data_IF_385186805892
#
_entry.id   IF_385186805892
#
_cell.length_a   1.000
_cell.length_b   1.000
_cell.length_c   1.000
_cell.angle_alpha   90.00
_cell.angle_beta   90.00
_cell.angle_gamma   90.00
#
_symmetry.space_group_name_H-M   'P 1'
#
loop_
_entity.id
_entity.type
_entity.pdbx_description
1 polymer ?
#
# COMPACT_ATOMS: atom_id res chain seq x y z
N UNK A 1 -14.70 -32.79 0.05
CA UNK A 1 -15.36 -31.74 -0.43
C UNK A 1 -15.11 -30.30 -0.21
N UNK A 2 -15.39 -29.23 -0.86
CA UNK A 2 -14.95 -27.60 -0.84
C UNK A 2 -16.03 -27.21 0.22
N UNK A 3 -15.73 -26.40 1.34
CA UNK A 3 -16.31 -26.15 2.30
C UNK A 3 -17.39 -24.90 1.46
N UNK A 4 -18.43 -25.00 1.87
CA UNK A 4 -19.76 -24.00 1.57
C UNK A 4 -18.32 -22.34 1.36
N UNK A 5 -18.74 -21.71 0.42
CA UNK A 5 -18.60 -20.39 0.15
C UNK A 5 -18.91 -19.40 1.18
N UNK A 6 -19.79 -19.90 1.70
CA UNK A 6 -20.55 -18.36 2.86
C UNK A 6 -19.87 -18.81 4.28
N UNK A 7 -19.52 -19.47 4.25
CA UNK A 7 -18.01 -20.10 5.41
C UNK A 7 -16.69 -19.50 5.34
N UNK A 8 -16.53 -19.67 3.98
CA UNK A 8 -15.17 -19.07 3.90
C UNK A 8 -15.26 -17.75 3.28
N UNK A 9 -16.13 -16.87 3.25
CA UNK A 9 -16.44 -15.54 3.50
C UNK A 9 -16.13 -15.13 4.70
N UNK A 10 -17.14 -15.27 5.44
CA UNK A 10 -16.96 -15.05 7.07
C UNK A 10 -16.11 -15.25 7.60
N UNK A 11 -15.33 -16.74 7.55
CA UNK A 11 -13.77 -16.77 7.71
C UNK A 11 -12.78 -15.82 7.64
N UNK A 12 -12.69 -15.54 6.29
CA UNK A 12 -12.00 -14.73 5.98
C UNK A 12 -12.37 -12.92 6.71
N UNK A 13 -13.65 -12.55 6.70
CA UNK A 13 -13.96 -11.48 7.27
C UNK A 13 -13.67 -11.54 8.89
N UNK A 14 -13.83 -12.29 9.58
CA UNK A 14 -13.40 -12.64 10.81
C UNK A 14 -11.75 -12.32 10.91
N UNK A 15 -10.75 -13.24 10.26
CA UNK A 15 -9.58 -12.93 9.61
C UNK A 15 -8.83 -11.83 10.00
N UNK A 16 -9.64 -10.50 9.01
CA UNK A 16 -9.48 -9.47 8.88
C UNK A 16 -9.59 -8.60 9.95
N UNK A 17 -10.75 -8.66 10.36
CA UNK A 17 -11.68 -8.09 12.10
C UNK A 17 -10.20 -8.07 13.12
N UNK A 18 -10.24 -9.77 12.96
CA UNK A 18 -8.98 -10.25 13.90
C UNK A 18 -7.72 -8.96 13.90
N UNK A 19 -7.39 -9.03 13.01
CA UNK A 19 -6.00 -8.19 12.30
C UNK A 19 -6.13 -6.59 12.44
N UNK A 20 -7.38 -5.66 12.15
CA UNK A 20 -7.76 -4.53 12.15
C UNK A 20 -7.72 -3.99 13.92
N UNK A 21 -8.77 -5.08 14.91
CA UNK A 21 -8.83 -4.71 15.94
C UNK A 21 -7.79 -5.13 17.12
N UNK A 22 -6.75 -5.68 16.20
CA UNK A 22 -5.30 -5.95 17.25
C UNK A 22 -4.46 -4.83 16.92
N UNK A 23 -4.56 -3.91 15.73
CA UNK A 23 -3.61 -3.00 15.47
C UNK A 23 -2.29 -3.95 14.89
N UNK A 24 -2.31 -4.98 14.25
CA UNK A 24 -0.96 -5.59 14.34
C UNK A 24 -1.23 -6.60 13.05
N UNK A 25 -0.19 -6.51 12.62
CA UNK A 25 -0.13 -7.56 11.40
C UNK A 25 1.18 -8.51 11.82
N UNK A 26 0.96 -10.27 11.99
CA UNK A 26 2.04 -10.95 12.37
C UNK A 26 2.76 -11.14 11.28
N UNK A 27 3.33 -10.06 10.13
CA UNK A 27 4.47 -10.18 9.30
C UNK A 27 4.62 -8.94 8.89
N UNK A 28 6.22 -8.77 8.54
CA UNK A 28 6.44 -7.03 7.86
C UNK A 28 6.29 -6.99 6.27
N UNK A 29 5.62 -6.08 5.97
CA UNK A 29 5.19 -5.68 4.55
C UNK A 29 5.29 -5.04 4.01
N UNK A 30 6.05 -4.30 2.85
CA UNK A 30 6.31 -3.21 2.10
C UNK A 30 5.53 -2.15 2.48
N UNK A 31 6.49 -0.90 2.44
CA UNK A 31 4.78 -0.01 2.61
C UNK A 31 4.10 0.36 1.31
N UNK A 32 3.15 0.72 1.66
CA UNK A 32 2.44 1.20 0.70
C UNK A 32 3.12 1.63 -0.65
N UNK A 33 2.93 1.63 -2.23
CA UNK A 33 3.38 1.99 -3.24
C UNK A 33 2.82 3.15 -3.50
N UNK A 34 3.20 4.52 -3.77
CA UNK A 34 3.32 5.59 -4.02
C UNK A 34 1.36 6.23 -5.07
N UNK A 35 1.23 5.22 -5.66
CA UNK A 35 -0.12 5.15 -6.03
C UNK A 35 -1.48 4.28 -5.18
N UNK A 36 -1.20 3.51 -4.90
CA UNK A 36 -2.20 3.54 -3.28
C UNK A 36 -1.95 4.30 -2.01
N UNK A 37 -1.33 4.90 -2.00
CA UNK A 37 -0.63 6.04 -0.53
C UNK A 37 -1.64 7.52 -1.50
N UNK A 38 -1.54 7.72 -2.92
CA UNK A 38 -2.65 8.57 -3.32
C UNK A 38 -3.88 8.41 -3.15
N UNK A 39 -4.19 7.04 -3.62
CA UNK A 39 -6.02 6.91 -3.45
C UNK A 39 -6.42 6.32 -1.86
N UNK A 40 -5.72 6.07 -1.31
CA UNK A 40 -5.84 6.55 0.38
C UNK A 40 -6.58 7.82 0.43
N UNK A 41 -5.33 8.36 0.13
CA UNK A 41 -5.41 9.87 1.00
C UNK A 41 -6.52 10.62 -0.34
N UNK A 42 -6.69 10.32 -0.92
CA UNK A 42 -8.43 11.07 -1.65
C UNK A 42 -9.31 10.78 -1.06
N UNK A 43 -9.17 9.55 0.01
CA UNK A 43 -10.55 9.68 0.72
C UNK A 43 -10.48 10.47 2.06
N UNK A 44 -9.54 11.28 1.95
CA UNK A 44 -9.37 12.19 3.20
C UNK A 44 -9.96 13.60 2.53
N UNK A 45 -9.94 13.97 1.23
CA UNK A 45 -9.73 15.23 0.92
C UNK A 45 -11.37 15.02 0.30
N UNK A 46 -12.15 16.72 -0.05
CA UNK A 46 -13.48 16.70 -0.15
C UNK A 46 -13.81 16.46 -1.56
N UNK A 47 -15.11 16.27 -1.78
CA UNK A 47 -15.58 14.93 -3.12
C UNK A 47 -15.44 16.07 -4.51
N UNK A 48 -14.89 17.06 -4.59
CA UNK A 48 -14.35 18.08 -5.74
C UNK A 48 -13.09 17.68 -5.61
N UNK A 49 -12.28 17.88 -4.81
CA UNK A 49 -10.47 17.36 -4.79
C UNK A 49 -10.49 15.91 -5.26
N UNK A 50 -11.33 15.13 -4.98
CA UNK A 50 -11.47 13.78 -5.09
C UNK A 50 -11.40 13.68 -6.46
N UNK A 51 -12.70 14.19 -7.09
CA UNK A 51 -13.49 13.89 -8.24
C UNK A 51 -12.34 14.81 -9.00
N UNK A 52 -12.09 15.58 -9.38
CA UNK A 52 -10.77 16.20 -9.86
C UNK A 52 -9.56 15.33 -10.18
N UNK A 53 -8.93 14.40 -9.05
CA UNK A 53 -7.78 13.73 -8.97
C UNK A 53 -8.10 12.28 -9.89
N UNK A 54 -9.44 11.97 -9.60
CA UNK A 54 -9.43 10.71 -9.91
C UNK A 54 -9.47 10.94 -11.60
N UNK A 55 -10.00 12.11 -11.79
CA UNK A 55 -10.01 12.39 -13.72
C UNK A 55 -8.51 12.49 -13.64
N UNK A 56 -8.29 13.66 -13.31
CA UNK A 56 -6.32 13.35 -13.46
C UNK A 56 -5.68 11.72 -14.12
N UNK A 57 -6.00 10.70 -13.20
CA UNK A 57 -5.67 9.24 -12.93
C UNK A 57 -5.97 8.32 -14.40
N UNK A 58 -7.43 8.87 -14.44
CA UNK A 58 -7.81 7.96 -15.25
C UNK A 58 -7.12 8.65 -16.75
N UNK A 59 -7.17 10.42 -17.10
CA UNK A 59 -6.22 11.19 -18.15
C UNK A 59 -5.01 10.63 -17.77
N UNK A 60 -4.28 9.54 -17.16
CA UNK A 60 -3.20 9.25 -17.28
C UNK A 60 -2.43 9.77 -16.89
N UNK A 61 -2.72 10.81 -16.00
CA UNK A 61 -1.72 12.05 -15.81
C UNK A 61 -1.15 11.52 -14.47
N UNK A 62 0.26 11.91 -13.85
CA UNK A 62 0.64 11.54 -12.91
C UNK A 62 0.91 12.27 -11.54
N UNK A 63 1.20 12.36 -10.25
CA UNK A 63 1.58 13.37 -9.55
C UNK A 63 2.91 13.13 -9.28
N UNK A 64 3.30 13.76 -7.98
CA UNK A 64 4.94 14.01 -7.65
C UNK A 64 5.25 13.04 -6.93
N UNK A 65 6.19 12.35 -6.94
CA UNK A 65 6.72 11.51 -6.35
C UNK A 65 7.82 11.79 -5.07
N UNK A 66 7.59 12.08 -3.90
CA UNK A 66 8.49 12.07 -3.01
C UNK A 66 9.53 10.92 -2.86
N UNK A 67 9.44 9.66 -2.83
CA UNK A 67 9.84 8.66 -2.75
C UNK A 67 9.78 7.83 -2.14
N UNK A 68 8.61 7.47 -1.38
CA UNK A 68 7.47 6.96 -0.59
C UNK A 68 6.91 7.59 0.01
N UNK A 69 5.02 8.04 0.10
CA UNK A 69 4.59 8.11 1.33
C UNK A 69 4.39 7.82 2.20
N UNK A 70 4.58 6.62 2.50
CA UNK A 70 4.95 6.02 3.76
C UNK A 70 5.79 6.56 5.13
N UNK A 71 7.22 7.53 4.53
CA UNK A 71 7.90 8.02 5.09
C UNK A 71 7.20 9.26 6.09
N UNK A 72 5.81 10.16 5.57
CA UNK A 72 5.87 10.97 5.76
C UNK A 72 4.87 11.05 7.19
N UNK A 73 4.63 9.63 7.54
CA UNK A 73 3.67 9.31 8.62
C UNK A 73 4.07 9.21 9.94
N UNK A 74 5.29 8.50 10.19
CA UNK A 74 6.01 9.31 11.43
C UNK A 74 7.07 10.15 11.42
N UNK A 75 7.08 10.94 10.75
CA UNK A 75 7.17 12.84 10.46
C UNK A 75 6.32 13.33 11.18
N UNK A 76 4.85 12.86 10.84
CA UNK A 76 3.79 13.89 11.26
C UNK A 76 3.55 13.26 12.51
N UNK A 77 3.55 12.10 13.01
CA UNK A 77 3.27 11.61 14.24
C UNK A 77 4.79 12.42 15.30
N UNK A 78 5.68 12.08 14.54
CA UNK A 78 6.79 12.75 16.13
C UNK A 78 6.32 14.44 15.82
N UNK A 79 5.99 15.00 14.77
CA UNK A 79 5.20 17.04 14.87
C UNK A 79 4.42 16.54 16.36
N UNK A 80 3.06 15.57 16.08
CA UNK A 80 1.67 15.66 16.83
C UNK A 80 2.26 15.38 17.84
N UNK A 81 3.48 14.72 18.67
CA UNK A 81 3.78 14.28 20.09
C UNK A 81 4.52 15.55 20.40
N UNK A 82 5.37 16.11 19.41
CA UNK A 82 6.41 17.30 20.04
C UNK A 82 5.16 18.47 20.80
N UNK A 83 4.27 18.53 19.66
CA UNK A 83 3.00 19.60 20.00
C UNK A 83 2.40 19.92 21.51
N UNK A 84 1.92 18.18 21.40
CA UNK A 84 1.17 17.90 22.74
C UNK A 84 2.26 17.93 23.80
N UNK A 85 3.68 17.30 23.73
CA UNK A 85 4.55 17.53 25.05
C UNK A 85 4.27 19.26 25.44
N UNK A 86 4.48 19.91 24.21
CA UNK A 86 4.38 21.52 24.12
C UNK A 86 3.22 21.88 25.14
N UNK A 87 2.31 22.17 24.35
CA UNK A 87 0.66 22.62 24.84
C UNK A 87 1.07 21.88 26.58
N UNK A 88 1.20 20.99 27.23
CA UNK A 88 1.43 20.48 28.73
C UNK A 88 2.16 21.50 29.53
N UNK A 89 2.97 22.25 28.56
CA UNK A 89 3.81 23.25 29.88
C UNK A 89 4.64 22.94 30.33
N UNK A 90 5.65 22.22 29.55
CA UNK A 90 7.21 21.40 30.24
C UNK A 90 7.86 22.85 30.21
N UNK A 91 9.38 23.06 31.26
CA UNK A 91 9.83 24.77 31.22
C UNK A 91 11.21 24.04 30.95
N UNK A 92 12.19 24.84 30.87
CA UNK A 92 13.65 24.51 31.13
C UNK A 92 14.24 23.93 29.27
N UNK A 93 15.35 23.28 29.46
CA UNK A 93 16.27 22.99 28.08
C UNK A 93 15.30 21.78 27.42
N UNK A 94 14.76 21.09 27.86
CA UNK A 94 13.96 20.16 27.04
C UNK A 94 13.04 20.59 26.18
N UNK A 95 12.25 22.17 26.44
CA UNK A 95 11.68 22.87 25.35
C UNK A 95 12.38 23.34 24.52
N UNK A 96 13.37 24.03 24.68
CA UNK A 96 14.15 24.18 23.77
C UNK A 96 14.71 23.08 22.88
N UNK A 97 15.05 22.06 22.99
CA UNK A 97 15.43 20.58 22.57
C UNK A 97 14.37 20.11 21.56
N UNK A 98 12.54 20.04 22.44
CA UNK A 98 11.95 19.82 21.52
C UNK A 98 11.32 21.06 20.46
N UNK A 99 11.33 22.45 20.57
CA UNK A 99 11.14 23.33 19.66
C UNK A 99 12.33 23.29 18.61
N UNK A 100 13.55 22.81 19.07
CA UNK A 100 14.84 23.18 18.19
C UNK A 100 14.43 21.94 16.79
N UNK A 101 13.83 20.68 17.78
CA UNK A 101 13.46 19.46 16.79
C UNK A 101 12.42 19.65 15.89
N UNK A 102 11.38 20.42 16.08
CA UNK A 102 9.79 20.58 16.02
C UNK A 102 10.01 21.44 14.13
N UNK A 103 11.52 22.35 14.66
CA UNK A 103 11.45 23.60 13.61
C UNK A 103 12.29 22.57 12.39
N UNK A 104 12.97 21.72 12.51
CA UNK A 104 13.99 21.04 11.56
C UNK A 104 13.03 19.99 11.22
N UNK A 105 12.22 19.00 11.91
CA UNK A 105 10.79 18.34 10.90
C UNK A 105 9.95 19.30 10.23
N UNK A 106 9.26 20.04 10.60
CA UNK A 106 8.63 21.62 10.10
C UNK A 106 9.36 21.65 8.74
N UNK A 107 10.69 21.69 8.34
CA UNK A 107 11.38 22.67 7.39
C UNK A 107 11.44 21.27 6.50
N UNK A 108 11.54 19.87 6.87
CA UNK A 108 11.63 19.08 6.37
C UNK A 108 10.24 18.14 5.19
N UNK A 109 9.09 18.44 6.35
CA UNK A 109 7.81 18.41 5.48
C UNK A 109 7.65 19.31 5.01
N UNK A 110 8.10 20.89 4.91
CA UNK A 110 7.62 22.08 4.36
C UNK A 110 8.54 22.08 2.86
N UNK A 111 9.70 21.26 2.70
CA UNK A 111 10.61 20.90 1.71
C UNK A 111 9.86 20.09 0.12
N UNK A 112 9.51 18.76 1.20
CA UNK A 112 8.46 17.58 0.68
C UNK A 112 7.16 18.17 0.36
N UNK A 113 6.28 19.07 0.93
CA UNK A 113 5.39 19.76 0.42
C UNK A 113 5.62 20.60 -0.52
N UNK A 114 6.78 21.29 -0.82
CA UNK A 114 6.60 22.64 -1.91
C UNK A 114 7.10 21.41 -3.23
N UNK A 115 7.53 20.40 -2.90
CA UNK A 115 8.30 19.82 -4.33
C UNK A 115 6.20 18.90 -4.50
N UNK A 116 5.94 18.63 -3.94
CA UNK A 116 4.74 18.04 -4.05
C UNK A 116 3.70 18.86 -4.77
N UNK A 117 3.35 20.34 -4.32
CA UNK A 117 2.21 21.34 -4.32
C UNK A 117 3.26 21.98 -5.92
N UNK A 118 4.05 22.53 -5.41
CA UNK A 118 4.63 23.10 -6.97
C UNK A 118 5.13 22.87 -7.92
N UNK A 119 5.30 21.48 -8.43
CA UNK A 119 5.93 20.50 -9.14
C UNK A 119 5.10 21.14 -10.31
N UNK A 120 6.08 21.96 -11.54
CA UNK A 120 5.80 22.23 -12.96
C UNK A 120 5.74 21.18 -13.39
N UNK A 121 6.52 19.79 -13.38
CA UNK A 121 6.15 18.55 -14.19
C UNK A 121 5.11 17.90 -14.51
N UNK A 122 4.04 17.92 -13.37
CA UNK A 122 2.97 17.68 -13.44
C UNK A 122 1.68 18.16 -12.71
N UNK A 123 1.95 19.92 -12.61
CA UNK A 123 0.65 20.49 -12.68
C UNK A 123 0.49 21.45 -14.81
N UNK A 124 -0.52 21.95 -15.00
CA UNK A 124 -0.13 23.14 -15.54
C UNK A 124 0.46 24.04 -15.39
N UNK A 125 1.65 24.96 -15.83
CA UNK A 125 1.63 25.95 -15.83
C UNK A 125 1.60 26.79 -16.78
N UNK A 126 1.32 28.51 -16.40
CA UNK A 126 0.55 29.41 -17.50
C UNK A 126 -0.63 29.63 -17.69
N UNK A 127 -0.96 30.56 -18.28
CA UNK A 127 -2.57 30.63 -18.18
C UNK A 127 -3.17 29.74 -19.40
N UNK A 128 -2.92 29.68 -20.50
CA UNK A 128 -3.20 28.99 -21.47
C UNK A 128 -3.29 27.29 -21.36
N UNK A 129 -2.37 27.00 -20.64
CA UNK A 129 -2.36 25.25 -19.86
C UNK A 129 -3.58 25.37 -18.80
N UNK A 130 -3.69 26.21 -17.87
CA UNK A 130 -4.46 26.39 -16.54
C UNK A 130 -5.59 26.11 -17.20
N UNK A 131 -6.27 26.89 -18.52
CA UNK A 131 -7.58 27.10 -19.02
C UNK A 131 -7.99 25.59 -19.89
N UNK A 132 -7.04 24.94 -20.33
CA UNK A 132 -7.09 24.01 -20.84
C UNK A 132 -7.19 22.72 -19.72
N UNK A 133 -6.56 22.60 -18.64
CA UNK A 133 -6.47 22.00 -17.70
C UNK A 133 -8.40 21.91 -16.71
N UNK A 134 -8.38 22.86 -16.99
CA UNK A 134 -9.67 23.48 -16.40
C UNK A 134 -10.89 22.50 -17.67
N UNK A 135 -10.71 23.30 -18.40
CA UNK A 135 -11.76 22.36 -19.12
C UNK A 135 -11.76 21.25 -18.91
N UNK A 136 -10.86 20.48 -19.14
CA UNK A 136 -10.72 19.26 -19.57
C UNK A 136 -10.63 18.36 -18.12
N UNK A 137 -11.48 19.50 -16.90
CA UNK A 137 -12.06 18.99 -15.59
C UNK A 137 -10.41 18.82 -14.85
N UNK A 138 -9.28 18.34 -15.14
CA UNK A 138 -7.99 18.02 -14.06
C UNK A 138 -7.35 19.11 -13.83
N UNK A 139 -7.64 20.52 -13.34
CA UNK A 139 -7.17 21.22 -13.03
C UNK A 139 -7.32 21.61 -11.12
N UNK A 140 -6.16 21.22 -10.98
CA UNK A 140 -6.24 21.50 -9.22
C UNK A 140 -5.43 22.42 -9.10
N UNK A 141 -5.74 23.86 -7.94
CA UNK A 141 -5.75 24.42 -7.76
C UNK A 141 -4.46 24.72 -6.40
N UNK A 142 -4.09 25.72 -6.30
CA UNK A 142 -2.72 25.03 -5.42
C UNK A 142 -3.36 24.92 -3.72
N UNK A 143 -4.05 25.54 -3.48
CA UNK A 143 -5.03 24.68 -1.91
C UNK A 143 -5.25 23.39 -2.29
N UNK A 144 -6.01 23.22 -3.09
CA UNK A 144 -6.40 21.20 -3.70
C UNK A 144 -4.96 20.74 -3.48
N UNK A 145 -4.18 20.96 -3.84
CA UNK A 145 -2.92 20.38 -4.19
C UNK A 145 -2.43 19.98 -2.60
N UNK A 146 -2.49 21.27 -2.28
CA UNK A 146 -1.92 21.48 -0.68
C UNK A 146 -2.72 20.58 0.41
N UNK A 147 -4.50 20.68 0.47
CA UNK A 147 -5.26 19.45 0.94
C UNK A 147 -4.70 18.13 0.75
N UNK A 148 -4.36 18.10 -0.68
CA UNK A 148 -4.22 16.44 -1.33
C UNK A 148 -2.46 16.39 -0.41
N UNK A 149 -1.23 16.95 -0.25
CA UNK A 149 -0.63 16.79 0.37
C UNK A 149 -0.86 16.48 2.04
N UNK A 150 -1.63 17.18 2.40
CA UNK A 150 -1.93 17.25 3.56
C UNK A 150 -2.19 15.24 4.38
N UNK A 151 -3.41 15.10 3.17
CA UNK A 151 -4.24 14.12 2.98
C UNK A 151 -3.02 12.52 3.19
N UNK A 152 -1.93 12.92 2.40
CA UNK A 152 -1.17 11.87 2.25
C UNK A 152 -0.29 11.82 3.36
N UNK A 153 -0.22 12.87 4.34
CA UNK A 153 0.26 12.75 5.60
C UNK A 153 -0.24 11.52 6.44
N UNK A 154 -1.09 11.54 5.76
CA UNK A 154 -2.10 10.09 7.12
C UNK A 154 -1.51 8.98 6.26
N UNK A 155 -1.11 8.91 5.20
CA UNK A 155 -0.49 7.49 4.70
C UNK A 155 -0.74 6.56 5.66
N UNK A 156 -1.32 5.33 5.87
CA UNK A 156 -1.03 4.20 6.54
C UNK A 156 0.36 3.69 5.78
N UNK A 157 1.19 3.64 7.30
CA UNK A 157 2.23 3.20 7.57
C UNK A 157 2.34 2.39 8.75
N UNK A 158 3.35 1.12 8.86
CA UNK A 158 3.53 0.24 10.04
C UNK A 158 4.38 1.49 10.80
N UNK A 159 4.50 1.50 12.32
CA UNK A 159 5.21 2.48 13.00
C UNK A 159 6.70 1.70 13.17
N UNK A 160 6.65 1.00 12.48
CA UNK A 160 7.67 0.02 12.92
C UNK A 160 7.80 -0.92 14.24
N UNK A 161 8.80 -1.04 15.04
CA UNK A 161 8.95 -1.61 16.21
C UNK A 161 8.34 -0.62 17.31
N UNK A 162 7.63 0.37 16.89
CA UNK A 162 7.17 1.54 17.75
C UNK A 162 8.18 2.44 17.73
N UNK A 163 8.20 3.25 18.66
CA UNK A 163 9.18 4.14 19.23
C UNK A 163 9.84 2.86 20.37
N UNK A 164 11.02 2.14 19.40
CA UNK A 164 11.69 1.24 20.50
C UNK A 164 12.67 2.11 21.91
N UNK A 165 13.07 1.24 22.34
CA UNK A 165 13.91 2.01 23.78
C UNK A 165 14.72 3.29 23.15
N UNK A 166 15.32 3.31 22.09
CA UNK A 166 15.85 4.42 21.57
C UNK A 166 14.92 5.77 21.82
N UNK A 167 14.03 5.61 20.97
CA UNK A 167 13.14 6.55 21.63
C UNK A 167 13.07 7.05 22.71
N UNK A 168 12.85 6.85 23.90
CA UNK A 168 13.06 6.73 25.12
C UNK A 168 14.43 6.74 25.63
N UNK A 169 15.47 6.74 24.94
CA UNK A 169 16.36 7.30 25.13
C UNK A 169 17.18 8.48 24.65
N UNK A 170 16.70 8.44 23.73
CA UNK A 170 16.72 10.16 23.30
C UNK A 170 15.44 11.25 23.92
N UNK A 171 14.65 10.76 24.48
CA UNK A 171 14.45 11.69 25.69
C UNK A 171 14.93 12.11 26.66
N UNK A 172 16.06 11.02 26.87
CA UNK A 172 16.89 11.02 28.50
C UNK A 172 18.14 11.85 28.48
N UNK A 173 18.77 11.71 26.77
CA UNK A 173 20.06 12.30 26.29
C UNK A 173 20.28 13.45 26.04
N UNK A 174 19.05 14.01 25.44
CA UNK A 174 19.16 15.65 24.85
C UNK A 174 19.85 15.45 23.39
N UNK A 175 19.46 16.44 22.53
CA UNK A 175 19.37 16.81 21.13
C UNK A 175 20.62 16.71 20.60
N UNK A 176 21.78 17.25 21.17
CA UNK A 176 23.30 17.01 20.77
C UNK A 176 24.00 16.38 20.88
N UNK A 177 23.44 14.63 21.02
CA UNK A 177 24.57 13.97 20.50
C UNK A 177 23.94 12.57 19.23
N UNK A 178 23.14 13.57 18.42
CA UNK A 178 22.18 12.58 17.54
C UNK A 178 22.71 13.10 16.02
N UNK A 179 23.03 14.06 16.02
CA UNK A 179 23.63 14.40 14.20
C UNK A 179 25.08 13.59 13.96
N UNK A 180 25.41 13.00 14.77
CA UNK A 180 26.55 12.16 14.55
C UNK A 180 26.42 10.78 14.33
N UNK A 181 24.86 10.39 14.54
CA UNK A 181 24.51 8.92 14.20
C UNK A 181 24.13 8.59 13.02
N UNK A 182 23.32 9.37 12.38
CA UNK A 182 22.80 9.42 11.35
C UNK A 182 22.90 8.08 10.14
N UNK A 183 24.22 7.65 9.80
CA UNK A 183 25.05 6.50 9.55
C UNK A 183 24.72 5.45 10.22
N UNK A 184 24.73 5.18 11.42
CA UNK A 184 24.62 3.97 12.29
C UNK A 184 23.32 3.58 12.39
N UNK A 185 21.92 4.58 12.14
CA UNK A 185 20.82 4.15 12.75
C UNK A 185 20.40 3.02 11.39
N UNK A 186 20.65 3.31 9.89
CA UNK A 186 20.00 2.05 9.27
C UNK A 186 20.53 1.06 9.20
N UNK A 187 21.84 0.34 9.80
CA UNK A 187 22.04 -0.70 9.83
C UNK A 187 21.53 -0.92 11.69
N UNK A 188 21.69 0.03 12.23
CA UNK A 188 21.14 -0.38 13.77
C UNK A 188 20.10 -0.82 14.00
N UNK A 189 18.43 0.05 13.19
CA UNK A 189 17.29 -0.63 13.06
C UNK A 189 17.41 -1.80 12.03
N UNK A 190 17.96 -2.35 11.12
CA UNK A 190 17.71 -3.77 10.47
C UNK A 190 18.62 -4.91 11.95
N UNK A 191 19.70 -4.57 12.56
CA UNK A 191 20.12 -4.99 14.09
C UNK A 191 18.95 -5.42 14.95
N UNK A 192 18.77 -4.04 14.92
CA UNK A 192 17.31 -4.39 16.21
C UNK A 192 16.31 -4.93 15.83
N UNK A 193 15.61 -4.64 14.84
CA UNK A 193 14.50 -5.88 14.48
C UNK A 193 14.96 -7.35 14.20
N UNK A 194 16.12 -7.77 13.90
CA UNK A 194 16.70 -8.97 13.73
C UNK A 194 16.99 -9.68 15.41
N UNK A 195 17.24 -8.57 16.04
CA UNK A 195 17.77 -9.38 17.78
C UNK A 195 16.54 -8.82 18.13
N UNK A 196 15.16 -8.94 17.98
CA UNK A 196 13.93 -8.75 19.00
C UNK A 196 13.04 -9.80 18.19
N UNK A 197 13.43 -10.51 16.99
CA UNK A 197 12.56 -11.84 16.74
C UNK A 197 11.02 -11.07 16.97
N UNK A 198 10.67 -10.57 16.49
CA UNK A 198 9.18 -9.47 16.15
C UNK A 198 8.94 -9.03 14.68
N UNK A 199 8.65 -10.03 13.63
CA UNK A 199 8.63 -9.53 12.05
C UNK A 199 6.79 -9.39 12.00
N UNK A 200 6.55 -8.26 13.06
CA UNK A 200 5.24 -7.84 13.36
C UNK A 200 4.99 -6.35 12.63
N UNK A 201 4.29 -5.60 12.20
CA UNK A 201 3.86 -4.55 11.82
C UNK A 201 2.98 -3.80 12.75
N UNK A 202 2.80 -2.86 13.60
CA UNK A 202 1.84 -2.17 14.52
C UNK A 202 1.49 -1.03 13.56
N UNK A 203 0.19 -0.80 14.07
CA UNK A 203 -0.43 0.66 13.45
C UNK A 203 -1.03 1.19 15.31
N UNK A 204 -1.63 2.89 14.98
CA UNK A 204 -1.92 3.30 15.71
C UNK A 204 -3.21 2.96 16.34
N UNK A 205 -4.18 2.47 15.36
CA UNK A 205 -5.74 2.06 15.31
C UNK A 205 -5.66 1.12 14.83
N UNK A 206 -7.17 0.41 14.80
CA UNK A 206 -7.94 -0.42 13.53
C UNK A 206 -8.12 0.49 12.23
N UNK A 207 -8.61 1.52 12.21
CA UNK A 207 -8.48 2.39 11.18
C UNK A 207 -7.02 2.52 10.46
N UNK A 208 -6.35 3.01 10.72
CA UNK A 208 -5.11 2.75 9.93
C UNK A 208 -4.39 1.27 9.37
N UNK A 209 -5.13 0.84 10.65
CA UNK A 209 -4.65 -1.08 10.22
C UNK A 209 -5.38 -1.63 8.90
N UNK A 210 -6.83 -0.98 8.50
CA UNK A 210 -7.61 -1.62 7.73
C UNK A 210 -7.21 -1.18 6.64
N UNK A 211 -7.26 0.50 6.29
CA UNK A 211 -6.39 1.21 5.80
C UNK A 211 -4.83 0.36 4.52
N UNK A 212 -4.23 0.44 5.41
CA UNK A 212 -2.74 -0.14 5.19
C UNK A 212 -3.34 -1.71 4.73
N UNK A 213 -4.00 -2.77 5.11
CA UNK A 213 -4.60 -3.78 4.36
C UNK A 213 -5.11 -3.73 3.11
N UNK A 214 -5.93 -2.50 2.88
CA UNK A 214 -6.74 -2.52 1.83
C UNK A 214 -5.84 -1.50 0.95
N UNK A 215 -4.51 -1.28 1.15
CA UNK A 215 -3.67 -0.80 0.05
C UNK A 215 -2.87 -1.42 -0.60
N UNK A 216 -2.34 -2.56 0.23
CA UNK A 216 -1.51 -3.61 0.17
C UNK A 216 -2.62 -4.83 -0.93
N UNK A 217 -3.39 -4.87 -0.56
CA UNK A 217 -4.44 -5.89 -1.38
C UNK A 217 -4.46 -5.09 -2.94
N UNK A 218 -4.81 -3.85 -2.98
CA UNK A 218 -4.73 -3.28 -3.83
C UNK A 218 -3.43 -3.22 -4.79
N UNK A 219 -1.99 -2.69 -4.37
CA UNK A 219 -0.97 -2.96 -4.61
C UNK A 219 -0.55 -4.55 -5.48
N UNK A 220 -1.02 -5.75 -4.46
CA UNK A 220 -1.04 -6.98 -4.89
C UNK A 220 -1.58 -7.16 -6.15
N UNK A 221 -2.72 -6.67 -6.45
CA UNK A 221 -3.48 -7.02 -7.50
C UNK A 221 -3.15 -6.46 -8.54
N UNK A 222 -3.04 -4.86 -8.58
CA UNK A 222 -2.08 -4.26 -9.66
C UNK A 222 -0.66 -4.80 -10.20
N UNK A 223 -0.21 -5.32 -8.95
CA UNK A 223 1.28 -5.72 -9.18
C UNK A 223 1.21 -7.62 -10.13
N UNK A 224 0.21 -8.40 -9.80
CA UNK A 224 0.31 -9.08 -10.69
C UNK A 224 -0.12 -9.32 -12.05
N UNK A 225 0.99 -9.56 -12.55
CA UNK A 225 0.86 -9.41 -14.11
C UNK A 225 -0.22 -10.42 -15.13
N UNK A 226 -0.61 -11.21 -14.31
CA UNK A 226 -2.14 -12.29 -14.85
C UNK A 226 -3.20 -11.23 -15.10
N UNK A 227 -3.48 -10.23 -14.18
CA UNK A 227 -4.38 -9.33 -13.78
C UNK A 227 -4.67 -8.23 -14.89
N UNK A 228 -3.52 -8.14 -15.86
CA UNK A 228 -3.22 -7.41 -16.85
C UNK A 228 -3.60 -7.59 -18.33
N UNK A 229 -3.65 -9.08 -18.60
CA UNK A 229 -3.99 -9.89 -19.44
C UNK A 229 -5.86 -10.46 -19.90
N UNK A 230 -5.89 -10.84 -21.03
CA UNK A 230 -7.40 -11.09 -21.22
C UNK A 230 -7.80 -11.85 -20.59
N UNK A 231 -7.05 -12.85 -19.90
CA UNK A 231 -7.72 -13.47 -18.52
C UNK A 231 -8.25 -13.03 -17.86
N UNK A 232 -8.26 -11.80 -17.21
CA UNK A 232 -9.15 -11.21 -16.48
C UNK A 232 -9.77 -9.82 -17.12
N UNK A 233 -9.94 -10.15 -18.28
CA UNK A 233 -10.62 -8.80 -18.91
C UNK A 233 -12.12 -8.24 -18.18
N UNK A 234 -12.79 -9.18 -18.25
CA UNK A 234 -14.49 -9.31 -17.35
C UNK A 234 -14.05 -8.82 -16.01
N UNK A 235 -13.07 -9.70 -15.31
CA UNK A 235 -12.57 -9.25 -14.12
C UNK A 235 -12.82 -7.67 -13.80
N UNK A 236 -12.03 -6.84 -14.66
CA UNK A 236 -11.41 -5.70 -14.61
C UNK A 236 -12.42 -4.84 -15.19
N UNK A 237 -13.40 -5.35 -15.83
CA UNK A 237 -14.53 -4.42 -16.07
C UNK A 237 -15.46 -4.56 -14.96
N UNK A 238 -15.92 -5.58 -14.31
CA UNK A 238 -16.56 -5.51 -12.83
C UNK A 238 -15.94 -4.73 -11.62
N UNK A 239 -14.78 -5.08 -11.37
CA UNK A 239 -13.94 -4.22 -10.40
C UNK A 239 -12.76 -3.42 -10.79
N UNK A 240 -12.99 -2.29 -10.31
CA UNK A 240 -11.59 -1.24 -10.24
C UNK A 240 -11.11 -1.35 -8.73
N UNK A 241 -10.07 -1.44 -8.87
CA UNK A 241 -9.64 -2.02 -7.04
C UNK A 241 -9.15 -0.50 -6.90
N UNK A 242 -8.71 0.69 -7.41
CA UNK A 242 -8.52 1.77 -7.10
C UNK A 242 -9.15 2.55 -6.82
N UNK A 243 -10.78 2.53 -7.49
CA UNK A 243 -12.03 3.21 -6.71
C UNK A 243 -12.37 2.57 -5.24
N UNK A 244 -12.26 0.94 -5.28
CA UNK A 244 -12.71 0.48 -4.36
C UNK A 244 -11.85 0.82 -2.88
N UNK A 245 -10.02 1.09 -3.18
CA UNK A 245 -9.98 1.53 -2.09
C UNK A 245 -10.25 2.82 -2.10
N UNK A 246 -10.85 4.04 -2.71
CA UNK A 246 -11.06 5.31 -2.38
C UNK A 246 -12.23 5.41 -1.38
N UNK A 247 -13.26 4.08 -1.67
CA UNK A 247 -14.63 4.03 -1.55
C UNK A 247 -14.23 3.36 0.16
N UNK A 248 -13.25 2.45 0.35
CA UNK A 248 -12.59 1.77 1.80
C UNK A 248 -12.19 3.33 2.25
N UNK A 249 -11.43 4.45 1.75
CA UNK A 249 -10.49 5.16 2.71
C UNK A 249 -11.56 6.24 2.77
N UNK A 250 -12.59 6.45 1.82
CA UNK A 250 -13.51 7.29 2.68
C UNK A 250 -14.59 7.01 3.84
N UNK A 251 -14.67 5.57 3.89
CA UNK A 251 -15.60 5.08 4.78
C UNK A 251 -14.67 5.34 6.51
N UNK A 252 -13.47 4.35 5.89
CA UNK A 252 -12.46 4.47 7.27
C UNK A 252 -12.08 5.81 7.95
N UNK A 253 -12.27 6.75 7.41
CA UNK A 253 -11.67 8.60 7.54
C UNK A 253 -12.99 8.50 8.16
N UNK A 254 -14.19 8.42 7.55
CA UNK A 254 -15.53 9.08 8.23
C UNK A 254 -15.90 8.54 9.73
N UNK A 255 -15.39 7.01 9.59
CA UNK A 255 -15.81 6.28 10.83
C UNK A 255 -14.93 6.35 12.20
N UNK A 256 -13.60 7.08 11.70
CA UNK A 256 -12.61 7.49 12.63
C UNK A 256 -12.56 9.05 13.57
N UNK A 257 -13.28 9.80 12.01
CA UNK A 257 -13.41 11.17 12.71
C UNK A 257 -14.54 10.98 13.73
N UNK A 258 -15.92 9.95 13.10
CA UNK A 258 -17.18 9.84 13.80
C UNK A 258 -16.63 9.41 15.18
N UNK A 259 -15.64 8.21 15.21
CA UNK A 259 -15.39 7.90 16.21
C UNK A 259 -14.85 8.46 17.60
N UNK A 260 -13.84 9.47 17.03
CA UNK A 260 -12.90 10.32 17.96
C UNK A 260 -14.21 11.43 18.14
N UNK A 261 -15.08 11.79 17.51
CA UNK A 261 -16.10 12.83 18.01
C UNK A 261 -16.70 12.71 19.19
N UNK A 262 -17.26 11.38 18.96
CA UNK A 262 -17.73 10.42 20.06
C UNK A 262 -17.74 10.58 21.06
N UNK A 263 -15.63 10.20 21.26
CA UNK A 263 -15.10 9.42 22.47
C UNK A 263 -15.11 11.24 23.31
N UNK A 264 -15.00 12.22 21.74
CA UNK A 264 -14.51 13.59 22.87
C UNK A 264 -15.95 14.39 23.38
N UNK A 265 -16.74 13.65 23.15
CA UNK A 265 -18.12 14.48 23.23
C UNK A 265 -18.30 13.15 24.63
N UNK A 266 -18.22 12.04 24.75
CA UNK A 266 -17.92 11.20 25.63
C UNK A 266 -17.49 12.24 27.51
N UNK A 267 -16.04 12.47 26.80
CA UNK A 267 -15.33 12.28 27.70
C UNK A 267 -16.11 13.56 28.16
N UNK A 268 -16.37 14.83 27.50
CA UNK A 268 -16.78 16.17 27.92
C UNK A 268 -17.83 16.20 28.96
N UNK A 269 -18.73 14.57 29.04
CA UNK A 269 -19.60 15.01 29.70
C UNK A 269 -19.22 14.11 31.23
N UNK A 270 -17.83 14.26 31.67
CA UNK A 270 -17.61 13.83 32.74
C UNK A 270 -18.01 13.18 33.68
N UNK A 271 -18.13 13.09 35.14
CA UNK A 271 -18.86 12.54 35.99
C UNK A 271 -20.26 12.83 36.21
N UNK A 272 -21.09 13.78 35.13
CA UNK A 272 -21.92 14.20 35.25
C UNK A 272 -23.37 13.34 35.13
N UNK A 273 -24.21 13.39 35.81
CA UNK A 273 -25.23 12.40 36.06
C UNK A 273 -26.06 12.81 35.10
N UNK A 274 -25.87 12.99 34.20
CA UNK A 274 -26.47 12.79 32.27
C UNK A 274 -26.75 11.39 31.88
N UNK A 275 -27.08 10.60 32.36
CA UNK A 275 -27.51 9.02 32.11
C UNK A 275 -27.88 8.87 30.91
N UNK A 276 -28.49 9.98 30.14
CA UNK A 276 -29.55 10.16 29.06
C UNK A 276 -28.41 10.29 28.09
N UNK A 277 -27.90 11.60 28.41
CA UNK A 277 -26.50 11.88 26.96
C UNK A 277 -25.77 10.73 26.78
N UNK A 278 -25.01 10.24 27.77
CA UNK A 278 -24.40 8.67 28.07
C UNK A 278 -24.68 7.57 26.94
N UNK A 279 -26.20 7.72 27.19
CA UNK A 279 -27.06 6.19 26.53
C UNK A 279 -27.03 6.36 25.33
N UNK A 280 -27.43 8.05 24.93
CA UNK A 280 -27.31 7.86 23.72
C UNK A 280 -25.86 8.17 22.62
N UNK A 281 -24.83 8.57 23.15
CA UNK A 281 -23.59 8.09 22.75
C UNK A 281 -23.40 6.95 22.53
N UNK A 282 -23.36 6.29 23.51
CA UNK A 282 -23.40 4.40 23.11
C UNK A 282 -23.91 4.22 22.21
N UNK A 283 -25.31 4.67 22.21
CA UNK A 283 -26.15 3.88 21.07
C UNK A 283 -25.56 4.75 19.50
N UNK A 284 -25.24 5.97 19.34
CA UNK A 284 -24.53 6.20 18.04
C UNK A 284 -23.27 5.61 17.41
N UNK A 285 -22.51 4.94 18.79
CA UNK A 285 -21.59 4.27 18.81
C UNK A 285 -21.91 2.72 18.16
N UNK A 286 -23.06 2.31 18.97
CA UNK A 286 -23.91 0.93 18.29
C UNK A 286 -23.96 1.08 16.70
N UNK A 287 -24.78 2.04 16.41
CA UNK A 287 -25.36 2.11 15.33
C UNK A 287 -23.71 2.50 14.00
N UNK A 288 -22.37 2.53 14.41
CA UNK A 288 -21.33 2.54 13.76
C UNK A 288 -20.63 0.96 13.02
N UNK A 289 -21.67 -0.01 13.75
CA UNK A 289 -21.07 -1.32 14.08
C UNK A 289 -21.29 -1.93 12.85
N UNK A 290 -22.65 -1.64 11.98
CA UNK A 290 -22.84 -2.01 10.73
C UNK A 290 -21.83 -1.60 9.44
N UNK A 291 -21.55 -0.31 9.84
CA UNK A 291 -20.79 0.75 8.45
C UNK A 291 -19.29 -0.15 8.84
N UNK A 292 -18.72 -0.49 9.95
CA UNK A 292 -18.13 -0.95 10.43
C UNK A 292 -17.59 -2.67 9.53
N UNK A 293 -18.86 -3.45 9.60
CA UNK A 293 -18.73 -4.90 8.79
C UNK A 293 -19.08 -4.31 7.59
N UNK A 294 -19.10 -3.47 7.33
CA UNK A 294 -19.30 -3.46 5.68
C UNK A 294 -17.96 -3.28 5.11
N UNK A 295 -17.10 -2.38 5.60
CA UNK A 295 -15.59 -2.16 5.75
C UNK A 295 -15.04 -3.46 5.35
N UNK A 296 -14.80 -4.50 6.74
CA UNK A 296 -14.27 -5.16 6.80
C UNK A 296 -14.77 -6.01 5.92
N UNK A 297 -15.59 -6.35 5.30
CA UNK A 297 -16.18 -7.61 3.86
C UNK A 297 -15.78 -6.90 3.15
N UNK A 298 -15.85 -5.61 2.68
CA UNK A 298 -14.90 -5.02 1.52
C UNK A 298 -13.37 -5.26 1.62
N UNK A 299 -12.73 -5.23 2.47
CA UNK A 299 -11.12 -5.72 2.50
C UNK A 299 -11.02 -7.01 2.21
N UNK A 300 -11.66 -7.90 3.01
CA UNK A 300 -12.16 -8.90 3.25
C UNK A 300 -11.92 -10.08 1.28
N UNK A 301 -12.99 -9.20 0.86
CA UNK A 301 -13.42 -9.29 -0.62
C UNK A 301 -11.95 -9.30 -1.44
N UNK A 302 -11.24 -7.92 -1.76
CA UNK A 302 -10.02 -7.75 -1.91
C UNK A 302 -8.90 -8.79 -1.95
N UNK A 303 -8.69 -9.37 -0.23
CA UNK A 303 -8.13 -10.44 0.14
C UNK A 303 -8.27 -11.86 -0.82
N UNK A 304 -9.77 -11.76 -1.12
CA UNK A 304 -10.28 -13.12 -1.78
C UNK A 304 -9.50 -12.81 -3.40
N UNK A 305 -9.64 -11.72 -4.00
CA UNK A 305 -9.06 -11.37 -5.49
C UNK A 305 -7.46 -11.71 -5.63
N UNK A 306 -7.03 -11.52 -4.14
CA UNK A 306 -5.67 -11.77 -4.38
C UNK A 306 -5.27 -13.30 -4.52
N UNK A 307 -5.90 -13.77 -3.42
CA UNK A 307 -5.56 -15.53 -3.17
C UNK A 307 -5.45 -15.69 -4.93
N UNK A 308 -7.30 -15.54 -5.25
CA UNK A 308 -7.73 -15.99 -6.28
C UNK A 308 -6.84 -15.69 -8.07
N UNK A 309 -6.33 -14.77 -7.70
CA UNK A 309 -5.09 -14.16 -8.83
C UNK A 309 -4.20 -14.94 -8.82
N UNK A 310 -3.63 -15.66 -7.52
CA UNK A 310 -2.44 -15.93 -6.81
C UNK A 310 -2.42 -17.56 -7.48
N UNK A 311 -3.77 -18.10 -7.59
CA UNK A 311 -3.65 -19.29 -7.93
C UNK A 311 -4.00 -19.58 -9.37
N UNK A 312 -4.81 -18.39 -9.77
CA UNK A 312 -4.62 -18.29 -11.49
C UNK A 312 -3.44 -18.34 -12.17
N UNK A 313 -2.45 -17.54 -11.26
CA UNK A 313 -0.91 -17.07 -11.68
C UNK A 313 -0.29 -18.49 -11.82
N UNK A 314 -0.38 -19.48 -10.70
CA UNK A 314 0.11 -20.62 -10.60
C UNK A 314 -0.12 -21.70 -11.62
N UNK A 315 -1.19 -21.97 -11.94
CA UNK A 315 -2.28 -22.57 -13.23
C UNK A 315 -1.68 -22.34 -14.65
N UNK A 316 -2.30 -20.63 -14.49
CA UNK A 316 -1.32 -20.35 -16.43
C UNK A 316 0.16 -20.74 -16.09
N UNK A 317 0.82 -20.68 -14.84
CA UNK A 317 2.76 -21.03 -15.68
C UNK A 317 2.58 -22.57 -15.67
N UNK A 318 1.82 -23.09 -15.38
CA UNK A 318 2.06 -24.85 -15.60
C UNK A 318 1.75 -24.87 -16.88
N UNK A 319 0.35 -24.05 -17.57
CA UNK A 319 0.30 -24.10 -18.62
C UNK A 319 0.84 -23.69 -19.53
N UNK A 320 2.07 -22.90 -19.52
CA UNK A 320 2.71 -22.19 -20.25
C UNK A 320 3.98 -23.38 -20.48
N UNK A 321 4.44 -23.58 -18.77
CA UNK A 321 5.49 -24.84 -19.38
C UNK A 321 5.47 -26.01 -20.18
N UNK A 322 3.74 -26.59 -20.06
CA UNK A 322 3.44 -27.54 -20.81
C UNK A 322 3.43 -27.28 -22.46
N UNK A 323 2.89 -26.12 -22.81
CA UNK A 323 3.06 -25.77 -24.01
C UNK A 323 4.17 -25.89 -24.24
N UNK A 324 5.33 -24.96 -23.40
CA UNK A 324 6.92 -24.81 -23.91
C UNK A 324 7.28 -26.49 -23.88
N UNK A 325 6.95 -27.55 -23.41
CA UNK A 325 7.47 -28.92 -23.39
C UNK A 325 7.14 -29.85 -24.58
N UNK A 326 6.13 -29.62 -25.28
CA UNK A 326 5.39 -30.10 -26.24
C UNK A 326 5.95 -29.16 -27.41
N UNK A 327 6.64 -27.90 -27.61
CA UNK A 327 7.68 -27.33 -28.49
C UNK A 327 8.69 -27.94 -28.52
N UNK A 328 9.27 -27.90 -27.14
CA UNK A 328 10.59 -28.95 -27.10
C UNK A 328 10.40 -30.57 -27.86
N UNK A 329 9.51 -31.30 -27.44
CA UNK A 329 9.03 -32.85 -28.00
C UNK A 329 9.28 -32.79 -29.66
N UNK A 330 8.08 -31.87 -30.04
CA UNK A 330 8.45 -31.34 -31.68
C UNK A 330 9.26 -31.70 -32.08
N UNK A 331 10.39 -30.55 -31.73
CA UNK A 331 11.61 -30.19 -32.17
C UNK A 331 12.46 -31.65 -32.27
N UNK A 332 12.23 -32.39 -30.98
CA UNK A 332 13.27 -33.43 -30.90
C UNK A 332 13.09 -34.57 -32.09
N UNK A 333 11.68 -34.58 -32.22
CA UNK A 333 11.02 -35.46 -32.93
C UNK A 333 11.61 -35.54 -34.41
N UNK A 334 11.19 -34.12 -35.06
CA UNK A 334 11.91 -33.35 -36.57
C UNK A 334 13.16 -33.85 -36.15
N UNK A 335 13.95 -33.58 -35.21
CA UNK A 335 15.90 -33.70 -34.94
C UNK A 335 16.04 -35.14 -35.18
N UNK A 336 15.24 -36.64 -34.61
CA UNK A 336 15.05 -37.65 -34.64
C UNK A 336 15.24 -38.29 -36.20
N UNK A 337 14.04 -37.44 -36.36
CA UNK A 337 13.46 -37.61 -38.11
C UNK A 337 14.72 -37.82 -39.14
N UNK A 338 15.24 -36.76 -38.73
CA UNK A 338 16.34 -35.54 -39.84
C UNK A 338 17.94 -36.85 -39.33
N UNK A 339 17.65 -37.35 -38.08
CA UNK A 339 18.59 -38.16 -37.88
C UNK A 339 18.56 -39.57 -38.56
N UNK A 340 17.61 -40.60 -38.60
CA UNK A 340 17.33 -41.30 -38.88
C UNK A 340 17.57 -41.27 -40.71
N UNK A 341 17.13 -40.40 -41.55
CA UNK A 341 17.75 -39.81 -43.03
C UNK A 341 19.33 -39.75 -42.94
N UNK A 342 20.17 -39.36 -42.23
CA UNK A 342 21.35 -39.08 -42.45
C UNK A 342 21.72 -40.48 -42.14
N UNK A 343 21.46 -41.35 -40.85
CA UNK A 343 22.22 -42.55 -40.73
C UNK A 343 22.25 -43.65 -42.17
N UNK A 344 20.77 -44.03 -43.07
CA UNK A 344 20.50 -44.39 -43.82
C UNK A 344 21.44 -44.04 -45.00
N UNK A 345 21.99 -42.46 -44.88
CA UNK A 345 23.01 -41.85 -46.00
C UNK A 345 23.94 -42.15 -45.84
N UNK A 346 24.80 -42.67 -44.54
CA UNK A 346 25.73 -42.88 -44.20
C UNK A 346 25.83 -44.39 -44.47
N UNK A 347 25.30 -45.05 -43.65
CA UNK A 347 25.10 -46.72 -44.41
C UNK A 347 25.36 -46.88 -45.60
N UNK A 348 24.50 -45.83 -46.42
CA UNK A 348 24.82 -46.05 -48.00
C UNK A 348 26.10 -45.49 -48.75
N UNK A 349 26.62 -44.34 -48.00
CA UNK A 349 27.91 -44.16 -48.38
C UNK A 349 29.52 -44.85 -48.09
N UNK A 350 28.84 -45.61 -46.88
CA UNK A 350 30.02 -47.35 -46.22
C UNK A 350 29.84 -48.00 -47.31
N UNK A 351 28.30 -48.32 -47.97
CA UNK A 351 28.22 -49.47 -48.78
C UNK A 351 28.40 -48.98 -49.70
N UNK A 352 28.64 -48.15 -50.88
CA UNK A 352 29.17 -47.87 -51.83
C UNK A 352 30.94 -47.72 -51.80
N UNK A 353 31.35 -47.32 -50.36
CA UNK A 353 33.16 -47.26 -50.62
C UNK A 353 33.37 -48.72 -50.44
N UNK A 354 33.06 -49.46 -49.38
CA UNK A 354 32.66 -50.89 -49.60
C UNK A 354 32.89 -51.21 -50.96
N UNK A 355 31.89 -51.24 -52.17
CA UNK A 355 32.01 -51.56 -53.10
C UNK A 355 33.16 -51.31 -54.18
N UNK A 356 33.21 -50.08 -53.85
CA UNK A 356 34.58 -49.43 -54.62
C UNK A 356 36.07 -50.36 -54.33
N UNK A 357 36.23 -50.15 -52.85
CA UNK A 357 37.37 -51.09 -52.16
C UNK A 357 37.31 -52.39 -52.90
N UNK A 358 35.95 -53.01 -53.31
CA UNK A 358 35.79 -54.69 -53.53
C UNK A 358 36.09 -54.76 -55.48
N UNK A 359 36.13 -53.81 -56.17
CA UNK A 359 36.06 -53.77 -57.51
C UNK A 359 37.73 -53.84 -57.86
N UNK A 360 38.25 -52.80 -57.34
CA UNK A 360 39.86 -52.54 -57.38
C UNK A 360 41.16 -53.82 -57.48
N UNK A 361 40.58 -55.13 -57.88
CA UNK A 361 41.18 -56.04 -57.48
C UNK A 361 40.97 -56.79 -59.13
#
# INVERSE_FOLDING_TARGET
>A
MPGDPTDDRARRADTVRRIAESARIDAVHEPLSDRAALLYALGRVDDTVRSVALARLRAGRRFPAIGGFAALRPLVRELDWIEERLSHGRAGPTRVALMQRKALLSRRLGGLRTRFVMSSAHYATGVRAIRRDRRDGLHLDVDQRTALFEALCHTPAPLGAGPGPLGRAREILGGLAADRLEPVHERGAALARSVAGIDVDRFTDRYETIGFLAGTYHDRILGARIWHTDLFAVARAQLDPGLELVGIAVDVVALATLDADLTAAFEAQGDAIDDEGRREILRRRGDLIPVWDQVIDRVAALSRVVDEIAVAEVEHRSLDVLAQTAGLDRRIEDLLGRSGDREISADNTHSVSDQISRDQW
#
